data_IF_803753858190
#
_entry.id   IF_803753858190
#
_cell.length_a   1.000
_cell.length_b   1.000
_cell.length_c   1.000
_cell.angle_alpha   90.00
_cell.angle_beta   90.00
_cell.angle_gamma   90.00
#
_symmetry.space_group_name_H-M   'P 1'
#
loop_
_entity.id
_entity.type
_entity.pdbx_description
1 polymer ?
#
# COMPACT_ATOMS: atom_id res chain seq x y z
N UNK A 1 -11.60 -18.66 13.11
CA UNK A 1 -11.69 -19.63 13.78
C UNK A 1 -10.79 -19.64 14.94
N UNK A 2 -11.07 -19.73 16.29
CA UNK A 2 -10.18 -19.47 17.60
C UNK A 2 -9.09 -20.58 17.69
N UNK A 3 -7.40 -19.74 17.57
CA UNK A 3 -6.25 -20.64 17.52
C UNK A 3 -5.73 -20.07 19.01
N UNK A 4 -5.92 -21.44 20.27
CA UNK A 4 -5.74 -20.91 21.53
C UNK A 4 -6.58 -19.93 22.37
N UNK A 5 -7.56 -19.75 21.79
CA UNK A 5 -8.43 -18.71 22.25
C UNK A 5 -8.33 -16.94 21.42
N UNK A 6 -7.45 -16.82 20.81
CA UNK A 6 -7.26 -15.76 20.00
C UNK A 6 -7.77 -15.88 18.67
N UNK A 7 -8.62 -14.32 18.16
CA UNK A 7 -9.27 -15.11 16.85
C UNK A 7 -8.25 -14.76 15.66
N UNK A 8 -8.23 -15.34 15.37
CA UNK A 8 -6.93 -16.16 13.99
C UNK A 8 -6.47 -14.50 13.37
N UNK A 9 -7.40 -13.50 12.93
CA UNK A 9 -7.20 -11.99 12.67
C UNK A 9 -6.06 -11.05 13.53
N UNK A 10 -6.46 -11.09 14.52
CA UNK A 10 -5.83 -10.69 15.80
C UNK A 10 -4.26 -11.18 15.65
N UNK A 11 -4.52 -12.66 15.88
CA UNK A 11 -2.66 -13.62 16.09
C UNK A 11 -2.48 -13.06 14.61
N UNK A 12 -3.00 -12.87 13.39
CA UNK A 12 -2.32 -12.39 12.32
C UNK A 12 -1.93 -11.02 11.89
N UNK A 13 -2.26 -10.20 12.08
CA UNK A 13 -2.03 -8.67 12.95
C UNK A 13 -0.93 -8.36 13.67
N UNK A 14 -0.24 -9.28 14.70
CA UNK A 14 0.93 -9.47 15.52
C UNK A 14 1.71 -9.93 14.62
N UNK A 15 1.57 -10.99 14.15
CA UNK A 15 2.49 -11.38 13.16
C UNK A 15 2.81 -10.66 12.02
N UNK A 16 2.23 -10.17 11.18
CA UNK A 16 2.69 -8.89 10.60
C UNK A 16 3.17 -7.65 11.07
N UNK A 17 2.69 -7.28 12.28
CA UNK A 17 3.26 -6.08 12.58
C UNK A 17 4.73 -6.60 13.33
N UNK A 18 5.16 -7.59 13.54
CA UNK A 18 6.39 -7.96 14.03
C UNK A 18 7.02 -8.45 12.81
N UNK A 19 6.59 -8.73 11.63
CA UNK A 19 7.40 -8.54 9.78
C UNK A 19 7.29 -7.69 9.90
N UNK A 20 6.31 -6.14 10.06
CA UNK A 20 6.95 -5.11 9.31
C UNK A 20 8.17 -4.27 10.15
N UNK A 21 8.19 -4.33 11.76
CA UNK A 21 8.86 -4.43 12.28
C UNK A 21 10.44 -4.79 12.12
N UNK A 22 10.60 -6.35 11.78
CA UNK A 22 11.50 -6.72 11.33
C UNK A 22 12.21 -6.12 10.22
N UNK A 23 11.53 -6.02 9.15
CA UNK A 23 11.71 -5.19 7.84
C UNK A 23 12.45 -3.82 8.40
N UNK A 24 11.56 -3.08 8.82
CA UNK A 24 12.21 -1.68 8.91
C UNK A 24 13.90 -2.22 9.88
N UNK A 25 13.82 -2.66 10.92
CA UNK A 25 14.98 -2.36 11.20
C UNK A 25 16.42 -3.32 10.58
N UNK A 26 15.89 -4.16 9.47
CA UNK A 26 16.83 -4.70 8.66
C UNK A 26 17.86 -3.68 7.93
N UNK A 27 16.48 -2.94 7.34
CA UNK A 27 17.11 -1.96 6.19
C UNK A 27 17.11 -0.61 7.12
N UNK A 28 17.50 -0.61 8.48
CA UNK A 28 17.57 0.71 8.90
C UNK A 28 16.66 1.75 8.71
N UNK A 29 15.37 1.68 8.61
CA UNK A 29 14.57 2.71 8.50
C UNK A 29 14.01 3.30 9.70
N UNK A 30 14.22 4.32 9.78
CA UNK A 30 13.52 5.12 10.50
C UNK A 30 11.95 6.01 10.04
N UNK A 31 11.06 5.38 10.90
CA UNK A 31 9.93 5.43 10.81
C UNK A 31 9.39 6.99 11.45
N UNK A 32 8.73 7.96 10.70
CA UNK A 32 8.02 8.68 10.90
C UNK A 32 6.64 9.00 10.74
N UNK A 33 5.64 9.42 11.60
CA UNK A 33 4.34 9.49 11.65
C UNK A 33 3.76 10.57 11.71
N UNK A 34 2.91 10.96 10.99
CA UNK A 34 2.03 12.59 11.19
C UNK A 34 0.40 12.22 11.15
N UNK A 35 -0.42 12.59 11.78
CA UNK A 35 -1.34 12.55 12.07
C UNK A 35 -1.83 11.26 12.47
N UNK A 36 -2.81 10.89 13.17
CA UNK A 36 -3.27 9.46 13.71
C UNK A 36 -3.60 8.48 12.98
N UNK A 37 -2.66 7.31 13.18
CA UNK A 37 -3.44 6.12 12.62
C UNK A 37 -4.45 5.63 12.96
N UNK A 38 -5.40 5.24 11.64
CA UNK A 38 -6.35 4.77 12.19
C UNK A 38 -6.57 3.50 12.69
N UNK A 39 -7.76 3.36 13.28
CA UNK A 39 -7.80 2.16 14.31
C UNK A 39 -9.30 1.57 13.63
N UNK A 40 -9.18 0.08 13.27
CA UNK A 40 -9.83 -0.14 12.64
C UNK A 40 -11.97 -0.75 13.52
N UNK A 41 -12.77 -0.12 12.66
CA UNK A 41 -12.76 -0.92 11.20
C UNK A 41 -12.52 0.56 10.31
N UNK A 42 -11.46 0.69 9.32
CA UNK A 42 -11.38 1.26 8.27
C UNK A 42 -10.93 0.87 7.00
N UNK A 43 -11.24 1.93 5.84
CA UNK A 43 -10.69 1.64 4.78
C UNK A 43 -10.10 2.89 4.13
N UNK A 44 -8.58 2.88 3.61
CA UNK A 44 -7.61 3.70 3.55
C UNK A 44 -6.96 3.56 2.18
N UNK A 45 -6.44 4.75 1.72
CA UNK A 45 -5.64 4.66 0.17
C UNK A 45 -4.42 4.89 0.55
N UNK A 46 -3.36 4.38 -0.12
CA UNK A 46 -2.61 5.05 -0.35
C UNK A 46 -1.73 5.84 -1.76
N UNK A 47 -0.66 6.21 -2.01
CA UNK A 47 0.24 6.18 -3.16
C UNK A 47 1.26 4.95 -2.61
N UNK A 48 1.79 4.58 -4.05
CA UNK A 48 2.52 3.38 -3.86
C UNK A 48 4.02 3.35 -4.35
N UNK A 49 5.03 2.97 -3.84
CA UNK A 49 6.10 3.36 -4.08
C UNK A 49 7.10 2.17 -4.24
N UNK A 50 6.55 1.66 -3.48
CA UNK A 50 7.47 -0.16 -3.23
C UNK A 50 7.07 -1.04 -2.61
N UNK A 51 7.31 -2.38 -3.31
CA UNK A 51 6.73 -3.45 -2.54
C UNK A 51 6.93 -3.22 -0.55
N UNK A 52 7.96 -2.24 -0.50
CA UNK A 52 8.26 -2.13 1.26
C UNK A 52 7.17 -1.66 1.65
N UNK A 53 6.31 -0.48 1.03
CA UNK A 53 4.84 -0.07 1.77
C UNK A 53 4.16 -1.41 2.63
N UNK A 54 3.95 -2.40 1.92
CA UNK A 54 3.19 -3.54 2.46
C UNK A 54 3.63 -3.61 4.07
N UNK A 55 5.08 -3.88 4.37
CA UNK A 55 5.72 -4.06 5.55
C UNK A 55 5.53 -3.29 6.50
N UNK A 56 6.09 -1.52 5.85
CA UNK A 56 6.07 -0.77 6.78
C UNK A 56 4.58 -0.50 7.17
N UNK A 57 3.50 -0.08 6.24
CA UNK A 57 1.72 0.16 7.01
C UNK A 57 1.43 -1.45 8.09
N UNK A 58 2.09 -2.63 8.03
CA UNK A 58 1.64 -3.43 8.43
C UNK A 58 2.22 -2.96 10.29
N UNK A 59 3.87 -2.86 9.96
CA UNK A 59 4.53 -1.87 11.32
C UNK A 59 3.33 -1.35 12.31
N UNK A 60 2.72 -0.21 11.52
CA UNK A 60 2.17 0.80 11.85
C UNK A 60 0.40 0.46 11.99
N UNK A 61 -0.29 -0.18 11.50
CA UNK A 61 -1.98 -0.33 11.72
C UNK A 61 -1.72 -1.58 11.24
N UNK A 62 -3.03 -2.00 11.89
CA UNK A 62 -3.96 -3.21 11.49
C UNK A 62 -4.67 -3.55 10.28
N UNK A 63 -4.05 -3.76 9.49
CA UNK A 63 -4.54 -3.66 7.89
C UNK A 63 -4.41 -5.05 7.29
N UNK A 64 -5.11 -5.46 6.32
CA UNK A 64 -5.00 -6.30 5.02
C UNK A 64 -4.87 -5.20 3.62
N UNK A 65 -4.31 -6.08 2.60
CA UNK A 65 -3.72 -5.56 1.54
C UNK A 65 -4.92 -5.88 0.61
N UNK A 66 -5.38 -5.35 -0.33
CA UNK A 66 -5.75 -5.31 -1.56
C UNK A 66 -4.97 -5.64 -2.95
N UNK A 67 -4.76 -6.79 -3.46
CA UNK A 67 -3.58 -6.88 -4.56
C UNK A 67 -4.11 -7.72 -5.95
N UNK A 68 -3.33 -7.53 -6.73
CA UNK A 68 -3.64 -8.30 -8.28
C UNK A 68 -3.45 -9.67 -7.89
N UNK A 69 -4.43 -10.77 -8.67
CA UNK A 69 -4.25 -11.97 -8.70
C UNK A 69 -3.05 -12.93 -9.17
N UNK A 70 -2.54 -12.19 -9.65
CA UNK A 70 -1.35 -12.53 -10.55
C UNK A 70 0.12 -12.52 -9.63
N UNK A 71 -0.02 -11.41 -8.37
CA UNK A 71 0.92 -12.11 -7.71
C UNK A 71 0.90 -13.11 -6.25
N UNK A 72 -0.36 -13.61 -6.51
CA UNK A 72 -0.46 -14.89 -6.22
C UNK A 72 0.39 -16.34 -6.81
N UNK A 73 0.98 -15.87 -7.73
CA UNK A 73 1.38 -17.41 -8.29
C UNK A 73 2.93 -17.16 -8.12
N UNK A 74 3.17 -15.72 -7.73
CA UNK A 74 4.69 -15.90 -7.71
C UNK A 74 5.46 -16.49 -6.51
N UNK A 75 6.51 -17.34 -7.16
CA UNK A 75 6.96 -18.01 -6.04
C UNK A 75 7.72 -17.14 -4.72
N UNK A 76 7.41 -17.70 -3.31
CA UNK A 76 7.63 -17.31 -2.14
C UNK A 76 6.46 -15.89 -2.15
N UNK A 77 6.47 -14.92 -2.68
CA UNK A 77 5.84 -14.29 -2.40
C UNK A 77 4.32 -14.63 -2.54
N UNK A 78 3.56 -15.07 -3.15
CA UNK A 78 2.50 -15.25 -3.53
C UNK A 78 2.26 -16.25 -1.71
N UNK A 79 3.10 -16.80 -1.84
CA UNK A 79 2.73 -18.08 -0.56
C UNK A 79 2.68 -17.18 0.66
N UNK A 80 3.68 -15.99 0.83
CA UNK A 80 3.42 -15.14 2.10
C UNK A 80 2.23 -14.47 2.01
N UNK A 81 1.91 -13.55 1.14
CA UNK A 81 0.84 -12.56 0.68
C UNK A 81 -0.12 -13.49 0.90
N UNK A 82 -0.70 -15.26 1.00
CA UNK A 82 -1.71 -15.73 1.07
C UNK A 82 -1.85 -15.90 2.76
N UNK A 83 -0.26 -15.90 3.47
CA UNK A 83 -0.49 -16.64 4.79
C UNK A 83 -0.33 -14.72 5.70
N UNK A 84 -0.50 -13.90 5.28
CA UNK A 84 -0.72 -12.52 5.57
C UNK A 84 -2.10 -12.07 5.24
N UNK A 85 -3.02 -13.07 4.88
CA UNK A 85 -4.04 -12.79 4.53
C UNK A 85 -4.51 -11.53 3.21
N UNK A 86 -3.63 -11.51 2.57
CA UNK A 86 -3.86 -10.47 1.41
C UNK A 86 -5.19 -10.78 0.48
N UNK A 87 -6.00 -9.74 0.15
CA UNK A 87 -6.73 -10.11 -0.42
C UNK A 87 -6.34 -10.10 -2.10
N UNK A 88 -7.18 -10.75 -3.09
CA UNK A 88 -6.77 -11.12 -4.41
C UNK A 88 -7.74 -10.76 -5.21
N UNK A 89 -7.38 -10.06 -6.19
CA UNK A 89 -8.49 -9.52 -7.25
C UNK A 89 -8.04 -9.45 -8.79
N UNK A 90 -9.26 -10.45 -9.02
CA UNK A 90 -8.84 -10.89 -10.63
C UNK A 90 -9.88 -10.08 -11.75
N UNK A 91 -9.69 -8.73 -11.67
CA UNK A 91 -10.10 -7.66 -12.42
C UNK A 91 -10.92 -7.80 -13.55
N UNK A 92 -10.70 -9.14 -14.77
CA UNK A 92 -10.93 -9.37 -15.67
C UNK A 92 -12.41 -10.32 -15.36
N UNK A 93 -12.70 -10.68 -14.27
CA UNK A 93 -13.52 -11.80 -13.52
C UNK A 93 -14.61 -10.71 -13.13
N UNK A 94 -16.25 -10.44 -13.96
CA UNK A 94 -16.70 -9.98 -12.80
C UNK A 94 -17.50 -10.59 -11.77
N UNK A 95 -17.13 -11.73 -11.57
CA UNK A 95 -17.60 -12.90 -10.70
C UNK A 95 -16.66 -12.25 -9.48
N UNK A 96 -14.89 -12.21 -9.97
CA UNK A 96 -14.25 -12.45 -8.61
C UNK A 96 -14.35 -10.84 -8.33
N UNK A 97 -14.69 -9.82 -8.36
CA UNK A 97 -15.36 -8.62 -7.98
C UNK A 97 -16.95 -8.93 -6.49
N UNK A 98 -17.76 -9.42 -6.83
CA UNK A 98 -18.55 -9.60 -6.19
C UNK A 98 -17.67 -10.70 -4.63
N UNK A 99 -16.97 -11.28 -5.05
CA UNK A 99 -16.11 -12.48 -4.07
C UNK A 99 -15.68 -11.65 -3.34
N UNK A 100 -14.61 -10.84 -4.08
CA UNK A 100 -13.59 -9.77 -3.34
C UNK A 100 -14.56 -8.74 -2.05
N UNK A 101 -15.44 -8.02 -3.32
CA UNK A 101 -16.49 -6.97 -2.11
C UNK A 101 -17.05 -7.75 -1.05
N UNK A 102 -17.28 -9.14 -0.82
CA UNK A 102 -17.60 -9.81 0.26
C UNK A 102 -16.13 -9.80 1.49
N UNK A 103 -15.20 -9.99 1.05
CA UNK A 103 -13.94 -10.11 1.62
C UNK A 103 -13.67 -9.03 2.08
N UNK A 104 -13.61 -7.91 1.36
CA UNK A 104 -13.56 -6.70 1.43
C UNK A 104 -14.13 -5.64 2.78
N UNK A 105 -15.55 -6.38 2.59
CA UNK A 105 -16.08 -6.11 3.92
C UNK A 105 -16.15 -6.50 5.23
N UNK A 106 -16.13 -8.47 4.99
CA UNK A 106 -15.59 -8.57 6.30
C UNK A 106 -14.14 -8.14 7.04
N UNK A 107 -13.02 -7.65 5.75
CA UNK A 107 -11.61 -7.02 6.44
C UNK A 107 -12.08 -6.07 6.96
N UNK A 108 -12.59 -5.09 6.15
CA UNK A 108 -13.16 -3.82 6.93
C UNK A 108 -13.00 -3.86 8.50
N UNK A 109 -14.52 -4.63 8.47
CA UNK A 109 -14.94 -4.90 10.07
C UNK A 109 -13.90 -5.67 11.18
N UNK A 110 -13.09 -5.87 10.98
CA UNK A 110 -12.22 -7.10 11.75
C UNK A 110 -11.04 -6.35 12.09
N UNK A 111 -10.33 -5.35 10.63
CA UNK A 111 -8.75 -5.21 10.91
C UNK A 111 -8.66 -4.02 9.77
N UNK A 112 -9.53 -3.43 9.21
CA UNK A 112 -8.76 -2.57 8.47
C UNK A 112 -8.48 -2.91 6.84
N UNK A 113 -8.84 -2.35 5.78
CA UNK A 113 -8.26 -2.25 4.45
C UNK A 113 -7.28 -1.03 3.56
N UNK A 114 -6.39 -1.09 3.22
CA UNK A 114 -5.55 -0.53 2.91
C UNK A 114 -5.32 -0.95 1.40
N UNK A 115 -5.83 0.24 0.07
CA UNK A 115 -5.41 -0.38 -1.37
C UNK A 115 -4.51 0.93 -1.87
N UNK A 116 -3.99 0.12 -2.55
CA UNK A 116 -3.28 1.65 -3.49
C UNK A 116 -3.67 1.73 -4.93
N UNK A 117 -4.54 2.50 -4.85
CA UNK A 117 -5.22 3.11 -6.07
C UNK A 117 -4.68 3.14 -7.43
N UNK A 118 -3.39 3.20 -7.15
CA UNK A 118 -2.66 3.71 -8.56
C UNK A 118 -2.52 2.04 -9.45
N UNK A 119 -2.44 1.26 -8.77
CA UNK A 119 -2.56 -0.35 -9.23
C UNK A 119 -1.12 -0.42 -9.72
N UNK A 120 0.09 0.31 -9.71
CA UNK A 120 1.57 0.15 -9.98
C UNK A 120 1.95 0.88 -9.60
N UNK A 121 3.45 0.66 -8.86
CA UNK A 121 4.65 1.25 -7.74
C UNK A 121 5.07 2.13 -9.12
N UNK A 122 5.32 3.74 -8.45
CA UNK A 122 6.18 5.00 -8.78
C UNK A 122 7.86 4.90 -8.27
N UNK A 123 8.02 6.04 -9.12
CA UNK A 123 8.96 6.73 -8.43
C UNK A 123 9.01 7.69 -7.56
N UNK A 124 7.77 8.28 -7.23
CA UNK A 124 7.40 9.00 -6.29
C UNK A 124 7.62 10.71 -6.70
N UNK A 125 7.54 11.14 -7.91
CA UNK A 125 7.75 12.51 -8.69
C UNK A 125 6.33 12.96 -8.37
N UNK A 126 5.34 11.80 -8.63
CA UNK A 126 3.97 12.51 -9.04
C UNK A 126 3.14 11.53 -8.68
N UNK A 127 1.81 11.76 -7.94
CA UNK A 127 0.79 10.92 -8.12
C UNK A 127 0.26 10.48 -9.04
N UNK A 128 0.25 8.98 -9.25
CA UNK A 128 -0.67 8.79 -10.59
C UNK A 128 -1.84 8.74 -10.44
N UNK A 129 -2.97 8.33 -11.40
CA UNK A 129 -3.88 8.79 -11.68
C UNK A 129 -4.53 7.12 -10.99
N UNK A 130 -5.88 7.54 -10.06
CA UNK A 130 -6.15 6.35 -9.39
C UNK A 130 -7.41 5.65 -10.45
N UNK A 131 -6.81 4.37 -10.40
CA UNK A 131 -7.89 3.51 -10.91
C UNK A 131 -9.49 3.29 -10.13
N UNK A 132 -10.48 3.81 -10.64
CA UNK A 132 -11.73 4.15 -10.30
C UNK A 132 -12.32 2.79 -10.02
N UNK A 133 -12.28 1.32 -10.82
CA UNK A 133 -12.38 0.32 -10.77
C UNK A 133 -12.09 -0.43 -9.46
N UNK A 134 -11.21 0.11 -8.57
CA UNK A 134 -10.47 -0.26 -7.41
C UNK A 134 -11.11 0.08 -6.23
N UNK A 135 -12.06 0.98 -6.49
CA UNK A 135 -12.73 1.61 -5.78
C UNK A 135 -14.42 1.41 -5.47
N UNK A 136 -14.63 0.53 -6.66
CA UNK A 136 -16.00 -0.04 -6.51
C UNK A 136 -16.71 -0.12 -5.72
N UNK A 137 -16.09 -0.96 -4.80
CA UNK A 137 -17.09 -1.67 -3.87
C UNK A 137 -17.08 -0.52 -2.74
N UNK A 138 -16.09 0.62 -2.46
CA UNK A 138 -16.30 1.83 -1.25
C UNK A 138 -16.98 2.20 -2.04
N UNK A 139 -17.58 2.63 -3.05
CA UNK A 139 -18.42 3.52 -4.04
C UNK A 139 -20.23 2.15 -3.27
N UNK A 140 -20.00 1.29 -3.88
CA UNK A 140 -21.47 0.68 -3.90
C UNK A 140 -21.96 0.69 -2.41
N UNK A 141 -20.93 0.63 -1.81
CA UNK A 141 -21.11 0.42 0.22
C UNK A 141 -21.30 1.66 1.06
N UNK A 142 -20.97 2.70 -0.26
CA UNK A 142 -20.55 3.52 0.41
C UNK A 142 -19.73 4.13 1.78
N UNK A 143 -18.67 3.67 1.51
CA UNK A 143 -17.69 3.72 3.00
C UNK A 143 -16.61 5.03 2.83
N UNK A 144 -16.75 4.90 4.18
CA UNK A 144 -16.15 5.98 4.72
C UNK A 144 -14.45 5.91 4.09
N UNK A 145 -13.84 6.46 3.44
CA UNK A 145 -12.20 6.35 2.88
C UNK A 145 -11.88 7.17 3.24
N UNK A 146 -10.44 6.90 4.07
CA UNK A 146 -9.29 7.71 4.48
C UNK A 146 -8.51 7.53 3.61
N UNK A 147 -7.44 8.88 3.61
CA UNK A 147 -6.21 8.83 2.86
C UNK A 147 -4.87 9.16 3.79
N UNK A 148 -3.76 7.78 3.18
CA UNK A 148 -2.15 8.33 3.44
C UNK A 148 -1.50 8.30 2.33
N UNK A 149 -0.35 9.01 2.74
CA UNK A 149 0.32 9.49 1.67
C UNK A 149 2.18 8.45 2.90
N UNK A 150 2.52 8.26 1.78
CA UNK A 150 3.93 7.50 2.21
C UNK A 150 5.25 8.64 1.74
N UNK A 151 6.50 8.47 2.25
CA UNK A 151 7.65 9.18 0.96
C UNK A 151 8.60 8.21 1.66
N UNK A 152 9.76 8.28 1.33
CA UNK A 152 11.09 7.96 1.16
C UNK A 152 12.13 8.76 0.85
N UNK A 153 13.26 9.09 1.98
CA UNK A 153 14.22 9.89 2.31
C UNK A 153 15.44 8.75 2.55
N UNK A 154 16.59 8.92 1.36
CA UNK A 154 18.19 8.34 1.93
C UNK A 154 18.96 9.67 1.98
N UNK A 155 20.38 9.06 3.03
CA UNK A 155 21.31 10.24 3.32
C UNK A 155 21.81 10.61 1.96
N UNK A 156 22.29 11.81 1.81
CA UNK A 156 23.06 12.41 0.73
C UNK A 156 24.30 11.42 0.62
N UNK A 157 24.81 10.34 0.65
CA UNK A 157 25.63 10.05 0.57
C UNK A 157 25.16 8.78 0.19
N UNK A 158 24.26 8.28 0.08
CA UNK A 158 23.33 6.73 -0.36
C UNK A 158 23.15 7.28 -1.70
N UNK A 159 22.44 6.20 -2.23
CA UNK A 159 22.16 6.24 -3.79
C UNK A 159 20.17 6.80 -3.57
N UNK A 160 20.37 7.89 -3.99
CA UNK A 160 18.91 8.85 -3.95
C UNK A 160 18.06 7.70 -3.76
N UNK A 161 16.85 7.80 -3.05
CA UNK A 161 15.68 6.92 -2.70
C UNK A 161 14.91 6.40 -3.74
N UNK A 162 14.52 7.08 -4.83
CA UNK A 162 13.59 7.23 -5.91
C UNK A 162 14.24 6.13 -7.06
N UNK A 163 15.72 5.76 -6.94
CA UNK A 163 15.96 4.62 -7.17
C UNK A 163 16.54 2.89 -6.48
N UNK A 164 17.07 3.47 -5.19
CA UNK A 164 17.42 2.98 -4.02
C UNK A 164 16.06 1.81 -3.46
N UNK A 165 14.99 2.94 -3.26
CA UNK A 165 13.84 2.35 -2.32
C UNK A 165 12.39 1.42 -2.97
N UNK A 166 12.51 3.09 -4.10
CA UNK A 166 11.01 3.07 -4.83
C UNK A 166 11.29 1.95 -6.32
N UNK A 167 10.50 0.96 -5.77
CA UNK A 167 10.18 0.13 -6.98
C UNK A 167 9.53 0.37 -8.25
N UNK A 168 9.84 0.79 -8.95
CA UNK A 168 9.46 1.14 -10.40
C UNK A 168 10.51 0.51 -11.90
N UNK A 169 9.50 0.82 -12.56
CA UNK A 169 9.90 0.44 -14.28
C UNK A 169 10.55 -1.29 -14.79
N UNK A 170 11.27 -1.38 -15.42
CA UNK A 170 11.75 -3.14 -15.71
C UNK A 170 12.67 -3.30 -14.62
N UNK A 171 12.93 -2.49 -13.46
CA UNK A 171 14.08 -2.94 -12.82
C UNK A 171 13.62 -4.49 -12.08
N UNK A 172 15.00 -5.65 -12.28
CA UNK A 172 14.75 -6.77 -11.77
C UNK A 172 14.42 -6.62 -10.02
N UNK A 173 14.15 -7.55 -9.35
CA UNK A 173 13.79 -7.38 -8.00
C UNK A 173 15.10 -7.65 -7.41
N UNK A 174 16.01 -8.68 -7.90
CA UNK A 174 16.98 -8.95 -6.82
C UNK A 174 18.41 -7.67 -7.13
N UNK A 175 18.50 -7.26 -8.27
CA UNK A 175 19.12 -5.72 -8.59
C UNK A 175 18.34 -5.03 -7.46
N UNK A 176 16.90 -4.64 -7.85
CA UNK A 176 16.54 -3.68 -6.26
C UNK A 176 16.96 -4.07 -5.12
N UNK A 177 16.68 -5.37 -4.51
CA UNK A 177 17.10 -5.77 -3.42
C UNK A 177 18.47 -5.46 -2.97
N UNK A 178 19.65 -5.86 -4.04
CA UNK A 178 21.14 -4.99 -4.07
C UNK A 178 21.34 -3.80 -3.03
N UNK A 179 20.79 -2.93 -4.33
CA UNK A 179 20.56 -1.78 -4.29
C UNK A 179 20.40 -0.98 -2.87
N UNK A 180 19.25 -1.56 -2.46
CA UNK A 180 18.34 -1.23 -1.08
C UNK A 180 19.54 -1.77 -0.10
N UNK A 181 20.01 -2.77 -0.04
CA UNK A 181 21.11 -3.08 0.99
C UNK A 181 22.36 -2.80 1.16
N UNK A 182 22.64 -2.04 -0.23
CA UNK A 182 23.85 -0.65 0.14
C UNK A 182 23.57 0.19 0.85
N UNK A 183 22.26 0.47 0.94
CA UNK A 183 21.35 1.77 1.23
C UNK A 183 21.63 1.91 2.78
N UNK A 184 22.34 3.04 3.77
CA UNK A 184 22.82 2.94 5.15
C UNK A 184 21.51 3.07 5.62
N UNK A 185 20.72 4.27 5.45
CA UNK A 185 19.64 4.83 6.33
C UNK A 185 18.40 5.00 5.67
N UNK A 186 17.58 4.90 5.65
CA UNK A 186 16.22 5.48 5.06
C UNK A 186 15.80 6.05 5.98
N UNK A 187 14.82 7.34 5.52
CA UNK A 187 13.92 7.89 6.37
C UNK A 187 12.53 7.36 5.85
N UNK A 188 11.38 6.87 6.27
CA UNK A 188 10.23 6.26 6.02
C UNK A 188 9.39 7.76 6.89
N UNK A 189 8.70 8.28 6.45
CA UNK A 189 7.33 9.40 6.70
C UNK A 189 5.90 8.56 5.92
N UNK A 190 5.06 8.45 7.13
CA UNK A 190 3.59 8.30 6.80
C UNK A 190 2.90 9.41 7.12
N UNK A 191 2.29 10.28 6.47
CA UNK A 191 0.97 11.20 6.83
C UNK A 191 -0.73 10.29 6.44
N UNK A 192 -1.19 10.73 7.78
CA UNK A 192 -2.53 9.97 8.16
C UNK A 192 -3.66 11.44 7.68
N UNK A 193 -4.36 11.28 6.94
CA UNK A 193 -5.26 12.00 6.80
C UNK A 193 -6.38 12.23 8.00
N UNK A 194 -6.72 12.97 8.91
CA UNK A 194 -8.35 12.97 9.80
C UNK A 194 -9.42 12.95 8.55
N UNK A 195 -9.26 13.51 7.63
CA UNK A 195 -11.16 14.05 6.34
C UNK A 195 -10.86 12.12 6.11
N UNK A 196 -12.43 11.94 6.02
CA UNK A 196 -12.47 10.79 5.02
C UNK A 196 -13.71 11.82 3.93
N UNK A 197 -14.16 10.52 3.30
CA UNK A 197 -14.44 11.17 1.95
C UNK A 197 -15.50 9.33 1.72
N UNK A 198 -16.60 10.13 1.01
CA UNK A 198 -17.47 8.73 0.62
C UNK A 198 -17.89 9.54 -0.47
N UNK A 199 -18.75 8.49 -1.21
CA UNK A 199 -19.25 8.71 -2.73
C UNK A 199 -20.19 7.37 -3.14
N UNK A 200 -21.22 7.19 -4.10
CA UNK A 200 -21.93 6.27 -4.56
C UNK A 200 -21.32 6.10 -6.17
N UNK A 201 -20.94 7.72 -6.46
CA UNK A 201 -20.13 6.92 -7.86
C UNK A 201 -18.22 6.95 -7.88
N UNK A 202 -17.82 6.01 -7.78
CA UNK A 202 -16.53 5.51 -7.51
C UNK A 202 -15.65 6.46 -8.86
N UNK A 203 -15.66 7.06 -9.76
CA UNK A 203 -15.34 8.07 -10.31
C UNK A 203 -14.94 9.41 -9.40
N UNK A 204 -16.26 9.80 -8.82
CA UNK A 204 -16.03 11.24 -8.04
C UNK A 204 -15.12 10.81 -7.04
N UNK A 205 -16.00 9.76 -6.24
CA UNK A 205 -14.43 9.32 -5.12
C UNK A 205 -13.06 9.37 -5.26
N UNK A 206 -12.70 8.71 -6.51
CA UNK A 206 -11.45 8.43 -6.62
C UNK A 206 -11.00 10.32 -7.19
N UNK A 207 -11.43 10.97 -7.94
CA UNK A 207 -11.18 12.13 -7.99
C UNK A 207 -10.86 13.18 -7.12
N UNK A 208 -12.20 12.93 -5.45
CA UNK A 208 -11.81 13.43 -4.17
C UNK A 208 -10.62 12.91 -3.70
N UNK A 209 -10.51 11.58 -3.51
CA UNK A 209 -9.13 11.44 -2.77
C UNK A 209 -7.97 11.12 -3.67
N UNK A 210 -7.76 11.32 -5.18
CA UNK A 210 -6.35 11.96 -5.65
C UNK A 210 -6.42 13.21 -5.20
N UNK A 211 -7.29 14.10 -5.61
CA UNK A 211 -7.23 15.59 -5.04
C UNK A 211 -6.77 15.72 -3.54
N UNK A 212 -7.01 14.98 -2.90
CA UNK A 212 -6.43 14.71 -1.07
C UNK A 212 -4.97 14.64 -1.34
N UNK A 213 -4.71 13.21 -2.18
CA UNK A 213 -3.89 12.32 -2.06
C UNK A 213 -2.17 13.86 -2.12
N UNK A 214 -3.18 14.52 -3.25
CA UNK A 214 -1.87 15.74 -3.99
C UNK A 214 -1.56 16.22 -3.22
N UNK A 215 -2.67 17.29 -2.45
CA UNK A 215 -2.03 18.03 -1.38
C UNK A 215 -1.62 17.31 0.22
N UNK A 216 -1.29 16.22 -0.01
CA UNK A 216 -0.35 15.24 1.15
C UNK A 216 0.52 15.63 0.73
N UNK A 217 0.96 15.01 -1.02
CA UNK A 217 1.73 14.55 -1.15
C UNK A 217 3.36 15.14 -1.12
N UNK A 218 4.60 14.49 -0.70
CA UNK A 218 5.70 15.31 -1.26
C UNK A 218 6.75 14.59 -2.23
N UNK A 219 6.90 14.85 -3.01
CA UNK A 219 7.92 14.30 -4.08
C UNK A 219 9.02 13.77 -3.42
N UNK A 220 9.44 12.27 -3.75
CA UNK A 220 10.58 11.82 -3.33
C UNK A 220 11.71 11.99 -4.34
N UNK A 221 11.38 12.60 -5.20
CA UNK A 221 12.55 12.92 -6.32
C UNK A 221 12.09 14.04 -7.48
N UNK A 222 12.74 15.06 -7.97
CA UNK A 222 11.90 15.99 -8.75
C UNK A 222 12.72 15.13 -10.08
N UNK A 223 12.17 14.32 -11.01
CA UNK A 223 12.34 13.28 -12.56
C UNK A 223 11.80 14.37 -13.30
N UNK A 224 12.88 14.32 -14.30
CA UNK A 224 11.84 14.94 -15.68
C UNK A 224 11.02 13.86 -16.26
N UNK A 225 9.60 13.77 -16.39
CA UNK A 225 8.96 13.18 -16.66
C UNK A 225 9.65 12.10 -17.85
N UNK A 226 9.97 12.58 -18.85
CA UNK A 226 10.92 11.73 -20.23
C UNK A 226 11.76 10.58 -19.64
N UNK A 227 12.20 10.31 -19.01
CA UNK A 227 12.96 8.87 -18.13
C UNK A 227 11.70 8.15 -17.47
N UNK A 228 10.25 8.46 -16.92
CA UNK A 228 9.39 7.50 -16.68
C UNK A 228 8.10 7.48 -17.86
N UNK A 229 8.71 5.85 -18.28
CA UNK A 229 7.70 5.11 -19.27
C UNK A 229 7.30 4.09 -17.82
N UNK A 230 6.05 4.36 -17.37
CA UNK A 230 5.10 3.38 -16.96
C UNK A 230 4.75 2.33 -17.25
N UNK A 231 4.89 1.34 -16.53
CA UNK A 231 4.90 -0.07 -17.20
C UNK A 231 3.11 0.05 -17.17
N UNK A 232 2.84 -0.10 -18.74
CA UNK A 232 1.16 -0.11 -19.31
C UNK A 232 0.97 -1.89 -19.23
N UNK A 233 0.00 -1.94 -17.95
CA UNK A 233 -0.56 -3.58 -18.17
C UNK A 233 -1.98 -3.74 -18.22
#
# INVERSE_FOLDING_TARGET
MKLFGIRWEVWRSRCMRFWGRGVLKIFSMDLFIKGPPPKPPFFIVSNHLSYLDIPIYAAVIDTTFVSKSEIRHWPFVGWMAHMLGIIFINRKLKSDVKRVNNEITEAVENQGVLLFPEATTSPGSEILRFRSSLLEHAAEDNLAVSVAAIRYETEEKDIAAYRSVCWWGDTPLHTHLLTLGCTSKIKVEITFSDEKFCDTDRKILALKLEKKMKEMFVPVAYIDVEDYKPVEF
#
